data_IF_243902387112
#
_entry.id   IF_243902387112
#
_cell.length_a   1.000
_cell.length_b   1.000
_cell.length_c   1.000
_cell.angle_alpha   90.00
_cell.angle_beta   90.00
_cell.angle_gamma   90.00
#
_symmetry.space_group_name_H-M   'P 1'
#
loop_
_entity.id
_entity.type
_entity.pdbx_description
1 polymer ?
#
# COMPACT_ATOMS: atom_id res chain seq x y z
N UNK A 1 23.95 5.64 2.88
CA UNK A 1 24.43 5.58 1.46
C UNK A 1 25.54 5.23 1.38
N UNK A 2 26.92 5.59 2.56
CA UNK A 2 27.98 5.38 2.66
C UNK A 2 28.51 3.83 2.73
N UNK A 3 27.77 3.38 3.66
CA UNK A 3 27.84 1.76 3.25
C UNK A 3 27.63 1.16 1.68
N UNK A 4 26.67 1.05 1.46
CA UNK A 4 26.29 0.95 -0.17
C UNK A 4 27.20 1.21 -1.40
N UNK A 5 28.04 2.60 -0.91
CA UNK A 5 28.97 3.18 -1.75
C UNK A 5 30.49 2.40 -1.33
N UNK A 6 30.62 1.89 -0.03
CA UNK A 6 31.62 1.23 0.01
C UNK A 6 31.53 -0.30 -0.74
N UNK A 7 30.86 -0.94 -0.44
CA UNK A 7 30.09 -2.27 -0.84
C UNK A 7 30.05 -2.53 -2.51
N UNK A 8 30.29 -1.46 -3.14
CA UNK A 8 30.18 -1.06 -4.84
C UNK A 8 31.47 -0.77 -4.96
N UNK A 9 32.51 -0.16 -3.87
CA UNK A 9 33.92 -0.51 -4.57
C UNK A 9 34.73 -2.00 -4.54
N UNK A 10 34.00 -3.11 -3.59
CA UNK A 10 34.62 -3.94 -3.07
C UNK A 10 33.70 -4.97 -4.27
N UNK A 11 33.05 -4.52 -5.31
CA UNK A 11 32.38 -5.18 -6.22
C UNK A 11 33.38 -5.36 -7.50
N UNK A 12 33.96 -6.77 -7.94
CA UNK A 12 34.57 -6.41 -9.01
C UNK A 12 33.93 -6.93 -10.24
N UNK A 13 34.14 -6.34 -11.70
CA UNK A 13 33.26 -5.87 -12.73
C UNK A 13 33.05 -7.65 -13.35
N UNK A 14 31.53 -8.33 -13.76
CA UNK A 14 30.37 -6.93 -13.96
C UNK A 14 29.20 -6.36 -12.98
N UNK A 15 29.63 -7.14 -11.86
CA UNK A 15 28.26 -6.73 -10.73
C UNK A 15 27.99 -5.35 -10.24
N UNK A 16 26.63 -5.27 -10.36
CA UNK A 16 26.15 -3.96 -10.13
C UNK A 16 25.81 -3.71 -8.88
N UNK A 17 25.28 -2.86 -8.23
CA UNK A 17 24.80 -2.46 -7.16
C UNK A 17 22.96 -1.72 -7.36
N UNK A 18 22.24 -2.56 -6.82
CA UNK A 18 20.53 -2.15 -6.97
C UNK A 18 20.31 -1.31 -5.89
N UNK A 19 20.38 0.10 -5.85
CA UNK A 19 19.67 0.33 -4.28
C UNK A 19 18.15 1.17 -4.78
N UNK A 20 17.15 0.78 -4.13
CA UNK A 20 15.55 0.96 -4.12
C UNK A 20 14.97 1.62 -3.59
N UNK A 21 14.76 3.51 -3.33
CA UNK A 21 13.77 3.86 -2.11
C UNK A 21 12.83 3.80 -2.96
N UNK A 22 11.66 3.37 -1.69
CA UNK A 22 10.35 2.54 -1.67
C UNK A 22 10.05 3.95 -0.96
N UNK A 23 8.49 5.08 -1.39
CA UNK A 23 7.92 6.05 -1.09
C UNK A 23 8.80 7.18 -0.96
N UNK A 24 9.82 7.38 -1.59
CA UNK A 24 10.85 8.38 -1.50
C UNK A 24 10.56 9.75 -1.14
N UNK A 25 9.20 10.23 -1.71
CA UNK A 25 8.62 11.35 -1.49
C UNK A 25 7.71 12.00 -0.22
N UNK A 26 8.03 10.63 0.90
CA UNK A 26 7.78 10.76 1.90
C UNK A 26 8.56 11.57 3.29
N UNK A 27 9.87 12.00 2.58
CA UNK A 27 10.63 12.51 2.98
C UNK A 27 11.26 13.55 2.86
N UNK A 28 11.11 15.13 3.81
CA UNK A 28 11.96 16.21 3.70
C UNK A 28 13.06 16.37 3.28
N UNK A 29 13.97 15.56 3.25
CA UNK A 29 15.42 15.56 2.41
C UNK A 29 14.96 15.15 0.91
N UNK A 30 13.85 15.54 0.40
CA UNK A 30 13.93 14.82 -0.99
C UNK A 30 15.00 15.75 -2.02
N UNK A 31 15.53 16.77 -1.77
CA UNK A 31 16.79 17.26 -2.25
C UNK A 31 17.93 16.75 -2.36
N UNK A 32 18.24 15.43 -1.69
CA UNK A 32 19.21 14.21 -1.44
C UNK A 32 18.94 13.84 -2.25
N UNK A 33 17.82 12.77 -2.28
CA UNK A 33 17.29 12.10 -3.21
C UNK A 33 17.83 12.05 -4.61
N UNK A 34 16.94 13.35 -4.74
CA UNK A 34 17.23 14.33 -6.30
C UNK A 34 19.09 13.86 -6.60
N UNK A 35 19.62 14.86 -5.65
CA UNK A 35 20.83 14.38 -6.03
C UNK A 35 21.61 13.28 -6.17
N UNK A 36 21.18 12.40 -5.70
CA UNK A 36 21.83 11.31 -5.67
C UNK A 36 21.23 10.36 -6.94
N UNK A 37 19.79 10.68 -7.44
CA UNK A 37 19.38 10.03 -8.49
C UNK A 37 19.72 10.46 -9.96
N UNK A 38 19.28 11.86 -9.76
CA UNK A 38 19.71 12.86 -11.33
C UNK A 38 21.19 13.55 -11.38
N UNK A 39 21.70 13.74 -10.46
CA UNK A 39 23.22 14.06 -10.43
C UNK A 39 24.39 12.94 -10.07
N UNK A 40 23.55 11.73 -9.78
CA UNK A 40 24.70 10.77 -8.87
C UNK A 40 25.84 11.11 -8.39
N UNK A 41 25.42 12.09 -7.41
CA UNK A 41 26.78 12.73 -6.50
C UNK A 41 25.89 12.63 -5.01
N UNK A 42 26.39 12.51 -3.94
CA UNK A 42 26.09 12.78 -2.52
C UNK A 42 26.52 13.57 -2.11
N UNK A 43 26.59 14.89 -1.24
CA UNK A 43 26.89 16.14 -1.09
C UNK A 43 28.02 16.13 -2.04
N UNK A 44 27.70 16.37 -3.02
CA UNK A 44 28.83 16.58 -4.02
C UNK A 44 30.11 15.70 -4.22
N UNK A 45 29.98 14.53 -3.74
CA UNK A 45 31.13 13.34 -3.82
C UNK A 45 29.92 12.81 -5.29
N UNK A 46 30.82 11.91 -6.18
CA UNK A 46 30.32 10.85 -7.16
C UNK A 46 30.12 9.65 -6.57
N UNK A 47 28.93 9.43 -7.19
CA UNK A 47 28.55 7.85 -6.94
C UNK A 47 29.26 6.48 -7.69
N UNK A 48 29.65 5.71 -7.21
CA UNK A 48 29.93 4.65 -8.30
C UNK A 48 29.51 4.51 -9.42
N UNK A 49 29.53 3.82 -10.28
CA UNK A 49 29.25 3.92 -11.54
C UNK A 49 28.56 2.45 -11.98
N UNK A 50 29.01 1.27 -10.84
CA UNK A 50 27.41 0.17 -10.50
C UNK A 50 26.81 0.01 -9.90
N UNK A 51 26.53 1.49 -9.01
CA UNK A 51 25.16 1.76 -8.51
C UNK A 51 24.07 1.99 -9.53
N UNK A 52 22.65 1.32 -9.57
CA UNK A 52 21.80 1.54 -10.31
C UNK A 52 20.73 2.13 -8.97
N UNK A 53 20.30 2.82 -9.41
CA UNK A 53 18.95 3.65 -8.25
C UNK A 53 17.92 3.81 -8.95
N UNK A 54 17.26 3.16 -8.37
CA UNK A 54 15.55 3.38 -8.52
C UNK A 54 14.57 3.79 -7.34
N UNK A 55 13.64 4.94 -7.45
CA UNK A 55 13.09 5.32 -6.49
C UNK A 55 11.22 4.73 -6.82
N UNK A 56 10.27 4.44 -5.90
CA UNK A 56 8.93 4.47 -6.33
C UNK A 56 8.39 5.75 -5.32
N UNK A 57 7.61 6.88 -5.75
CA UNK A 57 6.54 7.98 -5.29
C UNK A 57 5.44 7.36 -5.26
N UNK A 58 4.90 7.91 -4.20
CA UNK A 58 3.77 8.21 -4.31
C UNK A 58 2.97 9.45 -4.94
N UNK A 59 2.00 9.29 -5.65
CA UNK A 59 1.41 10.70 -6.13
C UNK A 59 0.79 11.42 -5.50
N UNK A 60 0.97 12.66 -5.40
CA UNK A 60 -0.09 14.05 -4.58
C UNK A 60 -0.71 14.00 -4.82
N UNK A 61 -1.87 13.54 -3.32
CA UNK A 61 -3.44 13.63 -3.44
C UNK A 61 -3.57 14.77 -2.26
N UNK A 62 -4.63 16.21 -2.88
CA UNK A 62 -5.02 16.92 -2.26
C UNK A 62 -6.81 16.15 -2.32
N UNK A 63 -7.25 16.48 -0.76
CA UNK A 63 -8.41 16.02 -0.34
C UNK A 63 -9.32 16.80 -0.89
N UNK A 64 -10.18 16.84 -1.92
CA UNK A 64 -11.33 17.00 -2.10
C UNK A 64 -12.09 16.84 -1.56
N UNK A 65 -12.68 18.62 -0.14
CA UNK A 65 -13.90 18.26 -0.14
C UNK A 65 -15.10 17.69 -1.04
N UNK A 66 -15.82 17.00 -0.47
CA UNK A 66 -17.15 16.07 -0.99
C UNK A 66 -18.08 16.97 -0.97
N UNK A 67 -18.00 18.77 -0.61
CA UNK A 67 -18.82 19.61 -0.65
C UNK A 67 -18.65 20.12 -1.25
N UNK A 68 -17.53 20.34 -1.98
CA UNK A 68 -17.71 21.58 -3.52
C UNK A 68 -17.43 20.72 -4.54
N UNK A 69 -18.49 21.02 -5.63
CA UNK A 69 -18.42 20.65 -6.62
C UNK A 69 -18.83 19.75 -7.26
N UNK A 70 -20.48 18.96 -7.27
CA UNK A 70 -21.19 17.92 -7.88
C UNK A 70 -21.28 17.67 -9.51
N UNK A 71 -20.12 18.44 -10.24
CA UNK A 71 -20.04 17.80 -11.55
C UNK A 71 -18.46 18.08 -11.62
N UNK A 72 -17.31 17.41 -11.80
CA UNK A 72 -16.41 16.97 -12.76
C UNK A 72 -15.16 15.76 -12.45
N UNK A 73 -15.49 15.44 -13.02
CA UNK A 73 -14.05 14.65 -13.37
C UNK A 73 -13.59 13.73 -11.69
N UNK A 74 -14.09 12.72 -11.70
CA UNK A 74 -13.60 11.21 -10.20
C UNK A 74 -12.60 10.75 -11.00
N UNK A 75 -12.24 11.09 -11.76
CA UNK A 75 -11.17 10.10 -12.46
C UNK A 75 -9.50 10.30 -12.97
N UNK A 76 -9.66 11.53 -12.69
CA UNK A 76 -7.92 12.18 -13.17
C UNK A 76 -7.14 11.99 -11.49
N UNK A 77 -6.74 10.91 -11.65
CA UNK A 77 -5.79 10.82 -10.91
C UNK A 77 -4.39 10.49 -12.25
N UNK A 78 -3.52 11.57 -12.06
CA UNK A 78 -2.36 11.37 -13.02
C UNK A 78 -1.33 12.67 -12.53
N UNK A 79 0.21 12.48 -12.80
CA UNK A 79 0.86 13.62 -12.39
C UNK A 79 0.04 14.50 -13.83
N UNK A 80 -0.69 15.04 -13.72
CA UNK A 80 -0.96 16.56 -14.95
C UNK A 80 0.09 17.69 -14.19
N UNK A 81 1.13 17.95 -15.10
CA UNK A 81 2.02 18.71 -15.08
C UNK A 81 1.44 20.70 -14.97
N UNK A 82 0.57 20.55 -15.22
CA UNK A 82 -0.56 22.12 -15.05
C UNK A 82 -0.98 21.71 -12.90
N UNK A 83 -0.68 20.90 -12.53
CA UNK A 83 -1.32 21.54 -11.30
C UNK A 83 -0.20 21.50 -9.80
N UNK A 84 0.81 21.50 -11.03
CA UNK A 84 2.23 21.87 -9.66
C UNK A 84 2.30 23.38 -9.59
N UNK A 85 1.40 24.47 -10.26
CA UNK A 85 1.20 25.72 -10.67
C UNK A 85 0.38 25.85 -8.88
N UNK A 86 0.25 25.62 -7.80
CA UNK A 86 -0.33 25.94 -6.46
C UNK A 86 0.03 26.15 -5.20
N UNK A 87 2.02 26.59 -5.47
CA UNK A 87 2.36 27.33 -4.16
C UNK A 87 1.44 28.77 -4.15
N UNK A 88 0.59 28.57 -2.76
CA UNK A 88 0.29 29.89 -1.82
C UNK A 88 -0.78 29.67 -1.37
N UNK A 89 -1.50 28.96 -1.01
CA UNK A 89 -2.58 28.82 -0.47
C UNK A 89 -2.56 27.99 1.21
N UNK A 90 -1.79 29.24 2.07
CA UNK A 90 -2.13 28.36 3.38
C UNK A 90 -3.82 28.47 3.84
N UNK A 91 -3.75 27.07 4.13
CA UNK A 91 -5.31 27.01 4.85
C UNK A 91 -5.33 25.31 5.18
N UNK A 92 -4.89 24.69 6.58
CA UNK A 92 -5.54 23.27 6.70
C UNK A 92 -6.17 22.10 5.84
N UNK A 93 -5.93 22.04 4.53
CA UNK A 93 -6.68 20.82 4.16
C UNK A 93 -5.75 19.68 4.34
N UNK A 94 -5.51 18.85 5.16
CA UNK A 94 -4.99 17.62 5.76
C UNK A 94 -4.86 16.52 4.38
N UNK A 95 -3.67 16.64 4.02
CA UNK A 95 -2.89 15.51 2.80
C UNK A 95 -3.39 14.34 3.45
N UNK A 96 -3.81 13.04 2.98
CA UNK A 96 -4.25 11.98 3.50
C UNK A 96 -2.85 10.83 3.87
N UNK A 97 -1.63 12.12 3.52
CA UNK A 97 -0.34 11.12 3.74
C UNK A 97 0.57 12.20 3.38
N UNK A 98 1.69 12.89 4.36
CA UNK A 98 2.49 13.79 3.99
C UNK A 98 3.34 13.46 2.79
N UNK A 99 3.24 13.60 1.62
CA UNK A 99 4.35 13.69 0.51
C UNK A 99 4.72 15.21 0.40
N UNK A 100 6.19 15.00 0.01
CA UNK A 100 6.88 16.58 -0.38
C UNK A 100 6.42 16.58 -1.63
N UNK A 101 6.34 17.56 -2.90
CA UNK A 101 6.02 17.80 -3.84
C UNK A 101 7.74 17.26 -4.45
N UNK A 102 7.43 16.50 -5.86
CA UNK A 102 8.84 16.07 -6.50
C UNK A 102 9.25 17.47 -7.08
N UNK A 103 10.57 17.30 -7.51
CA UNK A 103 11.28 18.32 -7.81
C UNK A 103 11.75 18.34 -9.54
N UNK A 104 11.16 19.63 -10.02
CA UNK A 104 10.85 19.23 -11.21
C UNK A 104 11.54 18.75 -12.70
N UNK A 105 12.92 18.96 -12.22
CA UNK A 105 14.04 17.77 -13.06
C UNK A 105 13.54 16.74 -12.91
N UNK A 106 12.97 15.67 -11.61
CA UNK A 106 13.09 14.63 -11.42
C UNK A 106 11.26 14.16 -12.11
N UNK A 107 10.55 15.14 -12.59
CA UNK A 107 9.49 14.67 -13.14
C UNK A 107 9.51 14.11 -14.85
N UNK A 108 10.92 14.37 -15.45
CA UNK A 108 11.28 14.29 -16.25
C UNK A 108 11.71 12.80 -16.74
N UNK A 109 11.83 11.79 -15.32
CA UNK A 109 12.67 10.96 -14.93
C UNK A 109 11.38 9.54 -14.33
N UNK A 110 9.76 10.18 -13.85
CA UNK A 110 9.23 9.54 -13.35
C UNK A 110 8.09 8.91 -14.58
N UNK A 111 7.57 7.88 -14.23
CA UNK A 111 6.73 7.16 -14.89
C UNK A 111 5.33 6.65 -14.15
N UNK A 112 4.31 6.57 -14.71
CA UNK A 112 3.02 6.19 -14.15
C UNK A 112 2.83 4.33 -14.05
N UNK A 113 3.19 4.23 -13.17
CA UNK A 113 2.96 2.49 -12.90
C UNK A 113 1.61 1.99 -13.60
N UNK A 114 0.43 2.99 -13.05
CA UNK A 114 -1.32 2.63 -12.84
C UNK A 114 -1.37 1.66 -11.85
N UNK A 115 -2.66 1.63 -11.81
CA UNK A 115 -3.02 0.22 -11.15
C UNK A 115 -3.25 -0.80 -11.01
N UNK A 116 -3.14 -1.98 -10.54
CA UNK A 116 -3.50 -3.06 -10.28
C UNK A 116 -4.79 -3.81 -10.95
N UNK A 117 -5.01 -4.74 -12.13
CA UNK A 117 -6.35 -4.64 -12.59
C UNK A 117 -6.88 -5.45 -11.87
N UNK A 118 -8.44 -5.63 -11.78
CA UNK A 118 -9.14 -6.56 -10.84
C UNK A 118 -9.03 -8.10 -10.99
N UNK A 119 -8.34 -8.30 -12.15
CA UNK A 119 -8.06 -9.83 -12.60
C UNK A 119 -6.68 -10.50 -11.50
N UNK A 120 -5.72 -9.09 -12.13
CA UNK A 120 -4.42 -9.47 -11.69
C UNK A 120 -4.34 -9.38 -10.08
N UNK A 121 -5.27 -8.38 -9.66
CA UNK A 121 -5.49 -8.03 -7.65
C UNK A 121 -6.18 -9.39 -7.44
N UNK A 122 -7.08 -9.74 -8.33
CA UNK A 122 -7.47 -11.31 -7.31
C UNK A 122 -6.39 -12.40 -7.50
N UNK A 123 -5.82 -12.45 -8.19
CA UNK A 123 -5.16 -13.60 -8.32
C UNK A 123 -3.82 -13.16 -7.53
N UNK A 124 -3.70 -12.17 -7.10
CA UNK A 124 -2.47 -11.93 -5.96
C UNK A 124 -3.37 -12.55 -4.88
N UNK A 125 -4.74 -12.15 -4.47
CA UNK A 125 -5.43 -12.37 -3.16
C UNK A 125 -5.66 -13.92 -2.86
N UNK A 126 -5.66 -14.87 -4.30
CA UNK A 126 -5.55 -16.25 -4.30
C UNK A 126 -4.44 -16.58 -3.45
N UNK A 127 -2.82 -16.25 -4.21
CA UNK A 127 -1.69 -16.61 -3.97
C UNK A 127 -1.84 -16.50 -2.45
N UNK A 128 -1.79 -15.44 -2.29
CA UNK A 128 -1.82 -15.21 -0.88
C UNK A 128 -2.30 -16.17 0.49
N UNK A 129 -3.65 -15.68 0.41
CA UNK A 129 -4.61 -17.01 0.67
C UNK A 129 -3.96 -18.27 0.41
N UNK A 130 -3.65 -18.65 -0.88
CA UNK A 130 -3.43 -20.39 -0.93
C UNK A 130 -2.60 -20.35 -0.07
N UNK A 131 -1.51 -19.15 0.99
CA UNK A 131 -0.69 -19.65 1.56
C UNK A 131 -1.66 -19.64 2.89
N UNK A 132 -2.60 -19.64 3.41
CA UNK A 132 -3.17 -19.85 4.25
C UNK A 132 -2.90 -21.35 5.25
N UNK A 133 -2.82 -21.74 6.13
CA UNK A 133 -2.41 -22.80 6.87
C UNK A 133 -3.97 -22.97 7.76
N UNK A 134 -3.68 -24.42 8.21
CA UNK A 134 -5.08 -24.60 8.83
C UNK A 134 -6.35 -24.44 8.68
N UNK A 135 -6.17 -25.52 7.54
CA UNK A 135 -7.30 -25.97 6.82
C UNK A 135 -8.44 -24.89 6.13
N UNK A 136 -7.73 -24.09 5.80
CA UNK A 136 -8.71 -22.95 4.83
C UNK A 136 -8.50 -23.67 3.47
N UNK A 137 -7.79 -23.78 3.13
CA UNK A 137 -7.47 -24.08 1.65
C UNK A 137 -7.84 -25.45 1.03
N UNK A 138 -8.47 -26.44 1.96
CA UNK A 138 -8.51 -27.84 1.79
C UNK A 138 -10.56 -27.70 1.31
N UNK A 139 -11.17 -27.16 1.35
CA UNK A 139 -12.62 -27.58 0.74
C UNK A 139 -12.32 -26.31 -0.36
N UNK A 140 -12.02 -26.47 -1.82
CA UNK A 140 -12.18 -25.36 -2.88
C UNK A 140 -13.26 -24.42 -2.70
N UNK A 141 -14.50 -24.93 -2.06
CA UNK A 141 -16.08 -24.08 -2.27
C UNK A 141 -15.38 -22.48 -1.18
N UNK A 142 -15.10 -23.14 0.44
CA UNK A 142 -14.27 -22.25 1.21
C UNK A 142 -13.56 -21.53 1.05
N UNK A 143 -12.37 -21.73 0.33
CA UNK A 143 -11.52 -21.31 -0.04
C UNK A 143 -11.69 -20.18 -1.22
N UNK A 144 -12.71 -20.27 -1.95
CA UNK A 144 -13.50 -19.47 -3.19
C UNK A 144 -14.45 -18.65 -2.75
N UNK A 145 -14.75 -19.01 -1.65
CA UNK A 145 -15.94 -17.91 -0.63
C UNK A 145 -14.87 -16.82 -0.18
N UNK A 146 -13.64 -17.42 0.74
CA UNK A 146 -13.17 -16.58 1.44
C UNK A 146 -12.54 -15.31 0.00
N UNK A 147 -11.89 -15.75 -0.74
CA UNK A 147 -11.13 -14.90 -1.83
C UNK A 147 -12.52 -14.09 -2.46
N UNK A 148 -13.34 -14.47 -2.31
CA UNK A 148 -14.66 -13.65 -3.05
C UNK A 148 -14.77 -12.40 -2.23
N UNK A 149 -14.89 -12.51 -1.08
CA UNK A 149 -14.71 -11.67 0.21
C UNK A 149 -14.29 -11.02 0.69
N UNK A 150 -12.91 -11.69 0.27
CA UNK A 150 -12.05 -10.19 0.38
C UNK A 150 -12.06 -9.10 -0.49
N UNK A 151 -12.17 -10.04 -1.81
CA UNK A 151 -11.99 -9.09 -2.88
C UNK A 151 -13.41 -7.79 -3.36
N UNK A 152 -14.59 -8.16 -2.44
CA UNK A 152 -15.65 -7.49 -2.11
C UNK A 152 -15.69 -6.84 -1.14
N UNK A 153 -14.41 -7.11 -0.46
CA UNK A 153 -14.27 -6.35 1.13
C UNK A 153 -13.52 -5.03 0.69
N UNK A 154 -12.51 -5.52 -0.39
CA UNK A 154 -11.49 -4.16 -0.79
C UNK A 154 -12.44 -3.49 -1.62
N UNK A 155 -13.23 -3.83 -2.54
CA UNK A 155 -14.28 -2.96 -3.52
C UNK A 155 -15.11 -1.91 -2.99
N UNK A 156 -15.60 -2.76 -1.67
CA UNK A 156 -16.29 -1.60 -0.84
C UNK A 156 -15.68 -1.04 0.02
N UNK A 157 -14.70 -1.04 0.00
CA UNK A 157 -13.65 0.06 0.83
C UNK A 157 -13.57 1.06 0.12
N UNK A 158 -12.94 0.70 -1.02
CA UNK A 158 -12.87 1.85 -2.18
C UNK A 158 -13.78 2.43 -2.57
N UNK A 159 -15.15 2.13 -2.68
CA UNK A 159 -16.09 2.73 -3.18
C UNK A 159 -16.49 3.86 -2.10
N UNK A 160 -16.16 3.78 -0.80
CA UNK A 160 -16.59 4.47 0.42
C UNK A 160 -15.73 5.61 0.96
N UNK A 161 -14.35 4.90 0.58
CA UNK A 161 -12.93 6.02 1.03
C UNK A 161 -12.92 5.81 -0.08
N UNK A 162 -10.95 6.00 -0.50
CA UNK A 162 -10.62 5.98 -1.82
C UNK A 162 -9.61 5.14 -2.23
N UNK A 163 -9.62 5.00 -3.58
CA UNK A 163 -8.76 3.67 -4.32
C UNK A 163 -7.58 3.34 -3.58
N UNK A 164 -6.65 4.05 -2.77
CA UNK A 164 -5.72 3.95 -2.30
C UNK A 164 -6.00 3.21 -0.74
N UNK A 165 -7.24 3.24 -0.33
CA UNK A 165 -7.55 3.26 1.00
C UNK A 165 -7.35 1.73 1.29
N UNK A 166 -6.98 0.48 0.51
CA UNK A 166 -7.12 -0.76 0.87
C UNK A 166 -6.06 -1.45 -0.19
N UNK A 167 -5.34 -2.56 0.21
CA UNK A 167 -3.72 -2.81 -0.24
C UNK A 167 -4.13 -4.32 -0.15
N UNK A 168 -2.59 -4.87 -1.01
CA UNK A 168 -2.46 -6.21 -0.69
C UNK A 168 -1.77 -6.15 0.67
N UNK A 169 -1.08 -5.47 1.66
CA UNK A 169 -1.13 -5.40 2.74
C UNK A 169 -2.01 -5.88 3.51
N UNK A 170 -3.29 -5.43 3.34
CA UNK A 170 -4.40 -5.96 4.13
C UNK A 170 -5.19 -7.08 3.90
N UNK A 171 -4.35 -7.80 2.89
CA UNK A 171 -4.85 -8.95 2.59
C UNK A 171 -3.66 -10.21 3.16
N UNK A 172 -2.56 -9.58 3.36
CA UNK A 172 -1.79 -10.61 4.27
C UNK A 172 -1.89 -10.07 5.72
N UNK A 173 -2.37 -9.39 6.12
CA UNK A 173 -2.63 -9.42 7.71
C UNK A 173 -4.22 -10.34 7.60
N UNK A 174 -4.88 -10.34 6.77
CA UNK A 174 -6.16 -10.69 6.93
C UNK A 174 -5.57 -12.18 7.24
N UNK A 175 -5.03 -12.66 6.33
CA UNK A 175 -4.10 -14.09 6.55
C UNK A 175 -3.42 -14.21 7.72
N UNK A 176 -2.70 -13.81 8.43
CA UNK A 176 -1.91 -14.07 9.60
C UNK A 176 -3.13 -13.37 11.00
N UNK A 177 -4.00 -12.77 10.92
CA UNK A 177 -5.05 -13.00 11.82
C UNK A 177 -6.31 -14.25 11.10
N UNK A 178 -6.16 -15.09 10.52
CA UNK A 178 -7.03 -15.81 10.41
C UNK A 178 -6.35 -17.23 10.75
N UNK A 179 -4.73 -17.35 10.64
CA UNK A 179 -4.29 -18.22 11.14
C UNK A 179 -3.61 -18.71 12.50
N UNK A 180 -3.66 -17.23 13.15
CA UNK A 180 -3.69 -16.96 14.60
C UNK A 180 -5.07 -17.21 15.23
N UNK A 181 -6.15 -16.69 14.58
CA UNK A 181 -7.23 -16.87 15.17
C UNK A 181 -7.48 -18.43 15.42
N UNK A 182 -7.62 -18.91 14.33
CA UNK A 182 -8.10 -20.46 14.10
C UNK A 182 -7.42 -21.41 15.17
N UNK A 183 -6.22 -21.23 15.21
CA UNK A 183 -4.56 -21.68 15.83
C UNK A 183 -5.60 -21.39 17.16
N UNK A 184 -5.49 -20.59 17.81
CA UNK A 184 -6.14 -19.65 19.06
C UNK A 184 -7.34 -20.39 19.26
N UNK A 185 -8.88 -20.04 18.28
CA UNK A 185 -10.12 -21.28 18.86
C UNK A 185 -9.37 -23.04 19.22
N UNK A 186 -9.04 -23.20 17.81
CA UNK A 186 -8.63 -25.10 18.40
C UNK A 186 -8.02 -25.32 19.33
N UNK A 187 -7.40 -24.69 20.17
CA UNK A 187 -6.74 -24.91 21.51
C UNK A 187 -7.63 -24.46 22.44
N UNK A 188 -8.17 -23.31 22.18
CA UNK A 188 -9.35 -22.77 23.52
C UNK A 188 -10.84 -23.96 23.56
N UNK A 189 -11.17 -24.95 22.05
CA UNK A 189 -12.17 -25.22 21.67
C UNK A 189 -12.24 -27.01 23.10
N UNK A 190 -11.12 -26.86 23.59
CA UNK A 190 -10.97 -28.06 24.58
C UNK A 190 -11.89 -27.61 26.02
N UNK A 191 -12.58 -26.32 26.12
CA UNK A 191 -13.25 -26.27 27.18
C UNK A 191 -14.19 -25.32 26.57
N UNK A 192 -15.81 -26.05 26.73
CA UNK A 192 -17.13 -25.39 26.36
C UNK A 192 -17.41 -25.35 24.66
N UNK A 193 -18.50 -26.40 24.31
CA UNK A 193 -19.21 -26.40 23.10
C UNK A 193 -19.63 -24.78 23.35
N UNK A 194 -19.78 -23.75 22.74
CA UNK A 194 -20.22 -22.09 22.77
C UNK A 194 -20.87 -22.07 21.50
N UNK A 195 -20.81 -22.30 20.34
CA UNK A 195 -20.57 -22.17 19.48
C UNK A 195 -21.23 -22.85 17.48
N UNK A 196 -22.54 -22.98 17.32
CA UNK A 196 -22.74 -24.03 16.01
C UNK A 196 -21.55 -23.29 14.91
N UNK A 197 -20.71 -22.69 15.20
CA UNK A 197 -20.04 -21.74 13.83
C UNK A 197 -18.81 -22.71 13.83
N UNK A 198 -18.09 -23.48 12.46
CA UNK A 198 -17.23 -24.26 12.85
C UNK A 198 -15.97 -22.83 12.54
N UNK A 199 -14.59 -23.94 13.01
CA UNK A 199 -13.44 -22.98 13.76
C UNK A 199 -12.84 -22.00 12.21
N UNK A 200 -13.19 -22.32 10.99
CA UNK A 200 -12.84 -21.54 9.95
C UNK A 200 -13.86 -20.79 9.88
N UNK A 201 -14.66 -20.64 9.80
CA UNK A 201 -16.23 -19.57 9.87
C UNK A 201 -15.64 -18.73 10.85
N UNK A 202 -15.40 -18.98 12.30
CA UNK A 202 -15.35 -18.00 13.18
C UNK A 202 -14.07 -17.64 13.02
N UNK A 203 -12.84 -18.20 12.95
CA UNK A 203 -11.69 -17.42 12.49
C UNK A 203 -11.88 -16.67 11.03
N UNK A 204 -12.28 -16.69 10.04
CA UNK A 204 -12.51 -15.90 8.88
C UNK A 204 -13.34 -14.65 9.55
N UNK A 205 -14.27 -14.93 9.89
CA UNK A 205 -15.15 -13.81 10.79
C UNK A 205 -14.70 -12.52 11.57
N UNK A 206 -13.44 -13.14 12.35
CA UNK A 206 -12.84 -12.63 13.67
C UNK A 206 -11.44 -11.30 12.23
N UNK A 207 -10.88 -12.48 11.76
CA UNK A 207 -10.10 -11.62 10.56
C UNK A 207 -10.67 -10.53 9.70
N UNK A 208 -11.85 -10.74 9.06
CA UNK A 208 -12.68 -9.36 8.30
C UNK A 208 -13.16 -8.32 8.93
N UNK A 209 -13.82 -9.00 10.60
CA UNK A 209 -13.91 -7.39 11.50
C UNK A 209 -12.87 -7.25 11.79
N UNK A 210 -11.63 -7.18 11.94
CA UNK A 210 -10.09 -6.60 12.04
C UNK A 210 -9.85 -5.56 11.00
N UNK A 211 -9.91 -6.55 9.90
CA UNK A 211 -9.01 -6.05 8.45
C UNK A 211 -10.14 -5.24 7.99
N UNK A 212 -10.98 -4.90 7.74
CA UNK A 212 -12.58 -4.18 7.22
C UNK A 212 -13.12 -3.80 8.23
N UNK A 213 -13.95 -4.44 8.67
CA UNK A 213 -15.36 -4.01 9.25
C UNK A 213 -15.02 -2.59 10.43
N UNK A 214 -13.81 -2.89 11.11
CA UNK A 214 -13.51 -1.84 11.98
C UNK A 214 -12.78 -0.38 11.81
N UNK A 215 -12.81 -0.67 10.53
CA UNK A 215 -12.21 0.29 9.82
C UNK A 215 -13.63 1.69 9.34
N UNK A 216 -14.61 0.70 9.18
CA UNK A 216 -15.66 1.82 8.86
C UNK A 216 -16.28 2.60 10.06
N UNK A 217 -16.01 2.45 11.08
CA UNK A 217 -16.89 3.52 12.41
C UNK A 217 -16.44 4.65 13.11
N UNK A 218 -15.21 4.91 12.42
CA UNK A 218 -14.20 6.57 12.51
C UNK A 218 -15.43 7.65 12.06
N UNK A 219 -16.11 7.36 11.28
CA UNK A 219 -16.98 8.39 9.97
C UNK A 219 -18.24 9.00 11.02
N UNK A 220 -18.80 8.21 12.06
CA UNK A 220 -19.76 8.81 12.71
C UNK A 220 -19.98 9.42 13.71
N UNK A 221 -18.68 9.57 14.33
CA UNK A 221 -17.90 10.57 15.55
C UNK A 221 -17.64 11.91 15.18
N UNK A 222 -18.17 12.48 14.41
CA UNK A 222 -17.72 13.98 14.01
C UNK A 222 -19.60 14.79 14.10
N UNK A 223 -20.29 13.90 14.64
CA UNK A 223 -21.97 14.80 14.72
C UNK A 223 -22.63 14.61 15.64
N UNK A 224 -21.60 14.14 16.97
CA UNK A 224 -22.35 14.40 17.99
C UNK A 224 -21.41 15.56 19.12
#
# INVERSE_FOLDING_TARGET
>A
MENFIEKANIFIAPQRLWIFFDEFNTTENIGLIKEIICERTLLGKSLPNNIVLLGACNPSRMQVNLNDDANNDRNKVGLSIDRYEMHNVTTNNRLLYTVVPIPETMIEHIWDFGFLTPSAERRYIETIIGQCKNNLTDDRSWYKTVVTLICESQDFIRRIEDVSSVSLRDVVRYRQLYDWFYTSIEHRSTAIEWSPLSVQVRAASLASLLCYYFRLYPAQRKQE
#
